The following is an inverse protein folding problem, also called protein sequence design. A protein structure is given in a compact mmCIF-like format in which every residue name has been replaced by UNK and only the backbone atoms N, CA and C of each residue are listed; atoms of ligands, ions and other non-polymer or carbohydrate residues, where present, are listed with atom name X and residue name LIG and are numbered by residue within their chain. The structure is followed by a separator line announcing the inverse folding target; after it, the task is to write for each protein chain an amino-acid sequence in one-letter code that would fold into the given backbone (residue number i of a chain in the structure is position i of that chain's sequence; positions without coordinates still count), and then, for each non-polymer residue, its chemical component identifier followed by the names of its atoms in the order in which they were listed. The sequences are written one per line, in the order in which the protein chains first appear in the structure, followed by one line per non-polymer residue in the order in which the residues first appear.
data_IF_090635117798
#
_entry.id   IF_090635117798
#
_cell.length_a   1.000
_cell.length_b   1.000
_cell.length_c   1.000
_cell.angle_alpha   90.00
_cell.angle_beta   90.00
_cell.angle_gamma   90.00
#
_symmetry.space_group_name_H-M   'P 1'
#
loop_
_entity.id
_entity.type
_entity.pdbx_description
1 polymer ?
#
# COMPACT_ATOMS: atom_id res chain seq x y z
N UNK A 1 -19.80 -15.90 -8.61
CA UNK A 1 -18.91 -15.84 -8.90
C UNK A 1 -18.01 -15.36 -8.17
N UNK A 2 -18.23 -15.06 -7.72
CA UNK A 2 -16.82 -14.12 -7.81
C UNK A 2 -15.86 -14.88 -6.38
N UNK A 3 -16.37 -15.39 -5.64
CA UNK A 3 -15.17 -16.00 -5.15
C UNK A 3 -14.08 -17.37 -5.53
N UNK A 4 -14.57 -17.31 -6.78
CA UNK A 4 -13.40 -18.35 -7.35
C UNK A 4 -12.38 -17.61 -7.91
N UNK A 5 -12.57 -16.65 -7.88
CA UNK A 5 -10.97 -15.64 -8.06
C UNK A 5 -9.69 -16.34 -7.36
N UNK A 6 -10.43 -16.79 -6.22
CA UNK A 6 -9.44 -16.74 -5.04
C UNK A 6 -8.56 -17.78 -5.38
N UNK A 7 -8.77 -19.04 -6.12
CA UNK A 7 -8.10 -19.60 -6.45
C UNK A 7 -7.92 -20.08 -7.79
N UNK A 8 -7.98 -19.68 -8.37
CA UNK A 8 -7.38 -19.25 -9.83
C UNK A 8 -6.30 -18.69 -10.06
N UNK A 9 -4.90 -19.21 -10.61
CA UNK A 9 -3.47 -18.60 -10.79
C UNK A 9 -3.86 -17.83 -12.08
N UNK A 10 -2.98 -16.77 -11.45
CA UNK A 10 -2.88 -15.89 -13.22
C UNK A 10 -1.68 -15.35 -12.94
N UNK A 11 -1.16 -14.75 -14.30
CA UNK A 11 0.12 -14.00 -14.26
C UNK A 11 0.16 -13.42 -13.17
N UNK A 12 1.48 -13.13 -12.56
CA UNK A 12 1.30 -12.04 -11.36
C UNK A 12 1.00 -10.44 -12.21
N UNK A 13 1.28 -10.64 -13.97
CA UNK A 13 1.33 -8.83 -14.29
C UNK A 13 0.03 -8.57 -14.76
N UNK A 14 -0.83 -9.51 -14.17
CA UNK A 14 -1.88 -9.10 -14.73
C UNK A 14 -3.12 -8.77 -13.00
N UNK A 15 -2.19 -9.14 -12.20
CA UNK A 15 -2.79 -9.13 -11.14
C UNK A 15 -3.34 -7.39 -10.38
N UNK A 16 -4.04 -7.43 -9.52
CA UNK A 16 -3.76 -6.15 -8.57
C UNK A 16 -4.15 -6.04 -7.22
N UNK A 17 -3.87 -5.45 -6.28
CA UNK A 17 -4.34 -5.40 -4.48
C UNK A 17 -5.84 -5.50 -4.91
N UNK A 18 -6.36 -6.40 -4.11
CA UNK A 18 -8.05 -6.09 -3.97
C UNK A 18 -8.76 -5.11 -3.13
N UNK A 19 -9.32 -4.64 -3.41
CA UNK A 19 -10.03 -3.20 -2.49
C UNK A 19 -9.95 -3.34 -1.31
N UNK A 20 -10.31 -4.34 -1.19
CA UNK A 20 -11.16 -5.43 0.90
C UNK A 20 -9.37 -5.21 1.28
N UNK A 21 -8.77 -5.50 0.97
CA UNK A 21 -6.97 -5.58 1.21
C UNK A 21 -6.48 -4.01 1.65
N UNK A 22 -6.48 -3.60 0.35
CA UNK A 22 -6.17 -2.41 0.53
C UNK A 22 -6.27 -1.60 1.37
N UNK A 23 -7.77 -1.27 1.83
CA UNK A 23 -8.76 -0.93 3.02
C UNK A 23 -8.16 -1.42 4.60
N UNK A 24 -7.97 -2.77 3.92
CA UNK A 24 -7.65 -3.16 5.27
C UNK A 24 -6.17 -2.88 6.12
N UNK A 25 -5.19 -2.70 4.45
CA UNK A 25 -4.32 -2.30 5.32
C UNK A 25 -4.14 -1.12 5.84
N UNK A 26 -4.65 0.05 4.88
CA UNK A 26 -4.99 1.51 5.32
C UNK A 26 -5.31 1.75 6.73
N UNK A 27 -6.48 1.06 7.05
CA UNK A 27 -6.95 1.01 8.68
C UNK A 27 -5.88 0.71 9.63
N UNK A 28 -5.72 -0.47 9.15
CA UNK A 28 -4.44 -0.63 9.99
C UNK A 28 -3.52 0.03 10.24
N UNK A 29 -3.15 0.54 9.53
CA UNK A 29 -2.15 1.82 9.86
C UNK A 29 -2.17 3.23 10.75
N UNK A 30 -3.72 3.16 11.07
CA UNK A 30 -3.79 3.98 11.31
C UNK A 30 -4.08 5.58 10.71
N UNK A 31 -4.57 6.74 11.17
CA UNK A 31 -4.68 7.62 10.64
C UNK A 31 -4.46 8.91 11.16
N UNK A 32 -3.43 9.66 10.61
CA UNK A 32 -3.29 10.96 11.11
C UNK A 32 -3.55 12.54 10.54
N UNK A 33 -4.18 13.28 11.02
CA UNK A 33 -4.75 14.44 10.14
C UNK A 33 -3.44 15.38 10.11
N UNK A 34 -2.68 15.11 11.06
CA UNK A 34 -0.89 16.37 11.37
C UNK A 34 0.37 15.27 11.56
N UNK A 35 1.32 15.98 10.40
CA UNK A 35 2.27 14.73 10.50
C UNK A 35 3.06 14.48 11.70
N UNK A 36 3.67 13.50 12.20
CA UNK A 36 3.89 12.71 13.49
C UNK A 36 5.41 12.48 12.94
N UNK A 37 5.45 11.81 14.33
CA UNK A 37 6.69 10.75 14.23
C UNK A 37 6.21 9.73 15.42
N UNK A 38 6.10 8.91 14.71
CA UNK A 38 5.19 7.50 15.22
C UNK A 38 6.57 6.65 16.49
N UNK A 39 7.84 7.42 15.77
CA UNK A 39 8.51 6.35 17.26
C UNK A 39 9.74 7.46 17.17
N UNK A 40 10.81 7.67 18.63
CA UNK A 40 11.75 8.59 18.37
C UNK A 40 12.63 8.00 18.06
N UNK A 41 13.31 8.53 16.34
CA UNK A 41 14.38 8.63 15.74
C UNK A 41 13.50 7.66 14.34
N UNK A 42 12.56 7.64 14.28
CA UNK A 42 11.32 7.23 13.17
C UNK A 42 11.32 8.92 12.08
N UNK A 43 10.64 8.43 11.07
CA UNK A 43 10.86 10.08 10.09
C UNK A 43 8.87 10.35 9.96
N UNK A 44 9.04 11.37 10.00
CA UNK A 44 7.88 11.73 10.18
C UNK A 44 6.53 11.32 9.20
N UNK A 45 5.84 10.91 9.53
CA UNK A 45 4.36 10.15 8.92
C UNK A 45 2.63 11.22 9.10
N UNK A 46 1.98 10.82 7.57
CA UNK A 46 0.98 11.90 7.56
C UNK A 46 -0.07 10.62 7.21
N UNK A 47 -1.52 10.66 7.49
CA UNK A 47 -1.91 9.99 7.42
C UNK A 47 -2.37 8.52 7.66
N UNK A 48 -2.35 7.78 6.84
CA UNK A 48 -2.25 6.64 6.93
C UNK A 48 -1.03 6.09 7.02
N UNK A 49 -0.30 6.27 7.36
CA UNK A 49 1.34 5.97 7.81
C UNK A 49 2.17 6.81 6.20
N UNK A 50 1.93 7.23 5.72
CA UNK A 50 2.37 7.77 4.54
C UNK A 50 4.14 8.77 5.22
N UNK A 51 5.10 8.58 4.27
CA UNK A 51 6.38 9.31 4.42
C UNK A 51 7.02 9.59 3.52
N UNK A 52 6.25 9.69 2.24
CA UNK A 52 6.26 10.50 0.93
C UNK A 52 4.91 10.89 0.35
N UNK A 53 4.73 12.06 -0.56
CA UNK A 53 3.57 12.21 -0.97
C UNK A 53 4.29 11.53 -2.13
N UNK A 54 3.16 12.23 -3.25
CA UNK A 54 2.50 11.29 -4.48
C UNK A 54 3.80 11.44 -5.67
N UNK A 55 4.20 12.74 -5.59
CA UNK A 55 5.08 13.09 -6.21
C UNK A 55 7.10 13.13 -5.64
N UNK A 56 7.01 12.06 -4.41
CA UNK A 56 8.04 11.98 -3.88
C UNK A 56 8.57 12.12 -3.10
N UNK A 57 8.27 13.69 -2.38
CA UNK A 57 8.89 14.14 -1.31
C UNK A 57 8.25 13.76 -0.05
N UNK A 58 9.39 14.20 0.75
CA UNK A 58 9.03 13.10 2.24
C UNK A 58 8.42 14.19 2.92
N UNK A 59 7.53 13.54 3.64
CA UNK A 59 6.31 14.10 4.78
C UNK A 59 7.27 14.85 5.56
N UNK A 60 6.89 16.34 6.14
CA UNK A 60 7.75 16.89 6.73
C UNK A 60 6.83 17.25 7.71
N UNK A 61 7.07 17.79 9.08
CA UNK A 61 6.43 18.05 10.35
C UNK A 61 5.57 19.42 10.05
N UNK A 62 4.67 19.62 10.55
CA UNK A 62 4.00 20.43 10.35
C UNK A 62 2.81 20.71 9.18
N UNK A 63 2.95 19.51 8.49
CA UNK A 63 2.04 19.18 7.18
C UNK A 63 0.92 18.67 7.68
N UNK A 64 -0.07 18.48 6.97
CA UNK A 64 -1.46 18.25 7.14
C UNK A 64 -2.22 17.45 6.22
N UNK A 65 -3.29 16.76 6.60
CA UNK A 65 -3.80 15.91 5.52
C UNK A 65 -5.52 15.91 5.75
N UNK A 66 -6.30 15.41 4.90
CA UNK A 66 -7.57 15.02 5.57
C UNK A 66 -8.06 13.39 4.58
N UNK A 67 -8.88 12.42 5.10
CA UNK A 67 -9.15 11.41 5.62
C UNK A 67 -8.94 11.12 3.42
N UNK A 68 -9.61 11.54 2.46
CA UNK A 68 -9.43 10.95 1.10
C UNK A 68 -7.68 11.71 0.56
N UNK A 69 -7.57 12.79 0.99
CA UNK A 69 -5.94 12.62 0.16
C UNK A 69 -5.25 11.88 0.74
N UNK A 70 -5.24 11.38 1.94
CA UNK A 70 -4.40 10.48 2.63
C UNK A 70 -4.74 8.88 1.68
N UNK A 71 -5.95 8.90 1.51
CA UNK A 71 -6.41 7.55 0.74
C UNK A 71 -5.63 7.09 -0.33
N UNK A 72 -5.88 8.51 -1.35
CA UNK A 72 -5.35 8.80 -2.63
C UNK A 72 -3.51 8.49 -2.52
N UNK A 73 -2.94 8.89 -1.39
CA UNK A 73 -1.38 8.94 -1.31
C UNK A 73 -1.07 7.72 -0.78
N UNK A 74 -1.78 6.84 -0.04
CA UNK A 74 -1.28 5.79 0.31
C UNK A 74 -2.00 4.01 -0.69
N UNK A 75 -2.86 4.76 -1.78
CA UNK A 75 -2.93 3.64 -2.87
C UNK A 75 -2.00 4.70 -3.95
N UNK A 76 -1.41 5.08 -3.95
CA UNK A 76 -0.56 6.22 -5.06
C UNK A 76 1.24 4.86 -4.78
N UNK A 77 0.93 4.92 -3.29
CA UNK A 77 2.31 4.15 -2.96
C UNK A 77 1.85 2.94 -3.42
N UNK A 78 1.07 2.07 -2.90
CA UNK A 78 0.94 0.79 -3.26
C UNK A 78 0.76 0.64 -4.76
N UNK A 79 0.58 1.23 -5.23
CA UNK A 79 0.49 1.12 -6.75
C UNK A 79 1.92 0.92 -7.29
N UNK A 80 2.64 2.29 -6.63
CA UNK A 80 4.08 1.85 -7.07
C UNK A 80 4.56 0.37 -6.64
N UNK A 81 4.59 0.12 -5.63
CA UNK A 81 4.90 -1.05 -5.22
C UNK A 81 4.46 -2.64 -5.52
N UNK A 82 3.22 -2.28 -6.11
CA UNK A 82 2.50 -3.46 -7.32
C UNK A 82 3.47 -3.65 -8.51
N UNK A 83 3.89 -2.13 -8.86
CA UNK A 83 4.70 -2.36 -10.11
C UNK A 83 5.99 -2.56 -10.03
N UNK A 84 6.36 -2.37 -8.94
CA UNK A 84 7.97 -3.19 -8.66
C UNK A 84 7.75 -4.99 -8.43
N UNK A 85 6.47 -5.50 -7.62
CA UNK A 85 6.33 -6.42 -7.23
C UNK A 85 6.53 -7.07 -8.57
N UNK A 86 5.44 -6.85 -9.61
CA UNK A 86 5.27 -7.47 -10.66
C UNK A 86 6.35 -7.20 -12.00
N UNK A 87 7.15 -6.71 -11.41
CA UNK A 87 8.03 -6.05 -13.21
C UNK A 87 9.42 -7.17 -12.42
N UNK A 88 9.35 -8.00 -11.11
CA UNK A 88 10.48 -8.40 -10.25
C UNK A 88 9.62 -9.88 -10.13
N UNK A 89 8.87 -10.55 -10.85
CA UNK A 89 8.30 -11.83 -11.11
C UNK A 89 7.69 -11.90 -12.35
N UNK A 90 8.45 -12.18 -13.70
CA UNK A 90 8.08 -12.43 -14.87
C UNK A 90 7.63 -13.59 -14.71
N UNK A 91 6.57 -13.83 -15.31
CA UNK A 91 5.94 -15.66 -15.99
C UNK A 91 5.62 -16.72 -14.58
N UNK A 92 5.76 -15.61 -13.11
CA UNK A 92 4.94 -16.18 -12.05
C UNK A 92 3.04 -15.88 -12.23
N UNK A 93 2.95 -16.90 -11.81
CA UNK A 93 1.54 -17.23 -11.38
C UNK A 93 1.33 -16.98 -10.13
N UNK A 94 0.33 -16.51 -9.41
CA UNK A 94 -0.46 -16.49 -8.40
C UNK A 94 -1.68 -16.61 -8.42
N UNK A 95 -2.44 -17.13 -6.80
CA UNK A 95 -3.52 -16.65 -6.96
C UNK A 95 -4.35 -15.27 -6.50
N UNK A 96 -5.18 -14.60 -6.30
CA UNK A 96 -5.31 -13.39 -5.88
C UNK A 96 -5.55 -13.02 -4.33
N UNK A 97 -5.33 -14.32 -3.43
CA UNK A 97 -5.26 -14.50 -1.80
C UNK A 97 -3.36 -14.52 -1.72
N UNK A 98 -2.90 -15.06 -2.65
CA UNK A 98 -0.98 -15.02 -2.37
C UNK A 98 -0.98 -14.00 -3.24
N UNK A 99 -1.43 -13.06 -4.03
CA UNK A 99 -1.10 -11.87 -4.00
C UNK A 99 -1.04 -10.83 -3.17
N UNK A 100 -2.57 -11.04 -2.38
CA UNK A 100 -2.42 -10.06 -1.79
C UNK A 100 -1.49 -10.15 -0.26
N UNK A 101 -1.34 -11.09 -0.26
CA UNK A 101 -0.50 -11.85 1.04
C UNK A 101 0.85 -11.13 1.02
N UNK A 102 1.31 -11.28 -0.56
CA UNK A 102 2.69 -10.56 -0.37
C UNK A 102 2.52 -9.52 -0.46
N UNK A 103 1.34 -8.53 -0.88
CA UNK A 103 1.42 -7.34 -0.56
C UNK A 103 1.26 -6.73 0.28
N UNK A 104 0.53 -7.45 1.25
CA UNK A 104 0.47 -6.72 2.79
C UNK A 104 1.40 -7.03 3.39
N UNK A 105 2.79 -8.11 3.14
CA UNK A 105 4.25 -7.64 3.59
C UNK A 105 4.71 -6.78 2.39
N UNK A 106 4.68 -6.03 1.73
CA UNK A 106 5.40 -5.17 1.05
C UNK A 106 4.69 -4.15 1.69
N UNK A 107 3.61 -3.83 2.10
CA UNK A 107 3.05 -2.64 2.29
C UNK A 107 3.79 -2.48 4.02
N UNK A 108 3.54 -3.46 5.33
CA UNK A 108 4.46 -3.54 6.13
C UNK A 108 5.33 -3.29 6.40
N UNK A 109 6.58 -3.60 5.41
CA UNK A 109 7.95 -3.86 5.12
C UNK A 109 8.79 -3.15 4.47
N UNK A 110 7.89 -2.66 3.23
CA UNK A 110 8.48 -2.48 1.74
C UNK A 110 9.05 -0.70 1.88
N UNK A 111 8.48 -0.20 2.85
CA UNK A 111 9.06 1.65 2.61
C UNK A 111 9.62 2.03 3.41
#
# INVERSE_FOLDING_TARGET
MAERGSNVRVAVAALSVSLAAFVGWATHEGYTTNAVIPTKGDVPTLGYGSTVHEDGRRVQMGERTDPVSALKKAYAHISREEQRFRDSLPGVELTQAEYDLYMDFVYQYGS
#
